data_IF_701632152414
#
_entry.id   IF_701632152414
#
_cell.length_a   1.000
_cell.length_b   1.000
_cell.length_c   1.000
_cell.angle_alpha   90.00
_cell.angle_beta   90.00
_cell.angle_gamma   90.00
#
_symmetry.space_group_name_H-M   'P 1'
#
loop_
_entity.id
_entity.type
_entity.pdbx_description
1 polymer ?
#
# COMPACT_ATOMS: atom_id res chain seq x y z
N UNK A 1 -28.62 11.03 23.66
CA UNK A 1 -27.58 11.63 22.50
C UNK A 1 -28.58 12.57 21.38
N UNK A 2 -28.70 12.92 20.97
CA UNK A 2 -29.17 13.38 19.95
C UNK A 2 -28.74 13.18 18.36
N UNK A 3 -29.47 13.11 17.34
CA UNK A 3 -28.84 12.09 16.05
C UNK A 3 -27.43 12.72 15.20
N UNK A 4 -27.56 14.24 15.48
CA UNK A 4 -26.48 15.21 15.00
C UNK A 4 -24.57 14.62 15.74
N UNK A 5 -25.17 14.37 17.06
CA UNK A 5 -23.99 13.95 17.93
C UNK A 5 -23.84 12.82 17.64
N UNK A 6 -24.61 11.39 17.18
CA UNK A 6 -24.19 10.21 16.88
C UNK A 6 -23.46 10.68 15.27
N UNK A 7 -24.10 11.16 14.46
CA UNK A 7 -23.22 11.64 12.75
C UNK A 7 -21.87 12.01 13.04
N UNK A 8 -21.67 13.16 14.01
CA UNK A 8 -20.48 13.81 14.03
C UNK A 8 -19.56 12.31 14.85
N UNK A 9 -20.08 11.94 15.78
CA UNK A 9 -19.29 10.55 16.35
C UNK A 9 -18.59 9.89 15.00
N UNK A 10 -19.30 9.18 14.13
CA UNK A 10 -19.26 8.37 13.33
C UNK A 10 -18.37 9.24 12.24
N UNK A 11 -18.37 10.26 11.68
CA UNK A 11 -17.48 11.10 10.69
C UNK A 11 -16.11 11.24 11.56
N UNK A 12 -16.13 12.07 12.68
CA UNK A 12 -14.83 11.56 13.21
C UNK A 12 -14.15 10.46 12.97
N UNK A 13 -14.86 8.91 13.24
CA UNK A 13 -14.35 7.59 13.86
C UNK A 13 -13.86 7.02 11.95
N UNK A 14 -14.40 7.61 10.88
CA UNK A 14 -14.21 7.14 9.32
C UNK A 14 -12.70 8.27 9.53
N UNK A 15 -12.73 9.66 9.72
CA UNK A 15 -11.48 9.94 9.07
C UNK A 15 -10.35 9.38 10.20
N UNK A 16 -10.38 8.95 11.45
CA UNK A 16 -9.37 8.59 11.87
C UNK A 16 -8.71 7.22 11.61
N UNK A 17 -9.31 6.39 10.98
CA UNK A 17 -8.95 5.01 10.62
C UNK A 17 -9.55 5.07 8.78
N UNK A 18 -8.76 5.20 7.96
CA UNK A 18 -9.48 4.84 6.45
C UNK A 18 -9.78 3.60 5.93
N UNK A 19 -8.60 2.18 6.37
CA UNK A 19 -8.84 1.37 6.32
C UNK A 19 -10.34 0.53 6.94
N UNK A 20 -10.61 0.79 8.37
CA UNK A 20 -11.41 0.56 8.90
C UNK A 20 -12.89 1.45 8.40
N UNK A 21 -12.80 2.60 7.58
CA UNK A 21 -13.73 3.02 7.15
C UNK A 21 -14.28 2.40 5.51
N UNK A 22 -13.22 2.23 4.91
CA UNK A 22 -13.03 1.32 3.65
C UNK A 22 -14.29 -0.12 3.90
N UNK A 23 -13.32 -0.41 4.85
CA UNK A 23 -14.29 -2.20 5.52
C UNK A 23 -16.00 -1.69 5.76
N UNK A 24 -15.89 -0.68 6.30
CA UNK A 24 -17.77 -0.35 6.67
C UNK A 24 -18.72 0.16 5.68
N UNK A 25 -18.30 1.05 5.29
CA UNK A 25 -18.93 1.27 3.90
C UNK A 25 -19.28 1.21 2.54
N UNK A 26 -17.79 0.63 2.28
CA UNK A 26 -17.61 0.32 0.32
C UNK A 26 -17.82 -1.29 0.63
N UNK A 27 -18.05 -2.09 1.70
CA UNK A 27 -18.45 -3.79 1.67
C UNK A 27 -17.97 -4.57 0.54
N UNK A 28 -19.30 -4.60 -0.30
CA UNK A 28 -18.73 -5.38 -1.49
C UNK A 28 -19.17 -4.33 -3.12
N UNK A 29 -18.76 -2.77 -2.58
CA UNK A 29 -18.99 -2.12 -3.92
C UNK A 29 -17.33 -1.52 -4.34
N UNK A 30 -17.46 -1.30 -5.11
CA UNK A 30 -15.74 -0.59 -5.56
C UNK A 30 -16.10 0.90 -4.74
N UNK A 31 -14.92 1.15 -4.51
CA UNK A 31 -14.79 2.19 -3.71
C UNK A 31 -14.11 3.50 -4.50
N UNK A 32 -15.17 4.24 -3.81
CA UNK A 32 -14.99 5.59 -4.30
C UNK A 32 -14.19 6.62 -4.44
N UNK A 33 -14.04 7.25 -5.77
CA UNK A 33 -12.59 7.59 -6.53
C UNK A 33 -11.89 8.49 -5.06
N UNK A 34 -12.65 9.43 -4.92
CA UNK A 34 -12.27 9.87 -4.03
C UNK A 34 -11.14 9.60 -2.73
N UNK A 35 -11.92 8.17 -2.29
CA UNK A 35 -10.95 7.49 -1.40
C UNK A 35 -9.76 6.75 -1.86
N UNK A 36 -9.67 6.46 -3.38
CA UNK A 36 -8.54 5.93 -3.93
C UNK A 36 -7.70 7.38 -4.03
N UNK A 37 -8.08 8.61 -4.39
CA UNK A 37 -6.77 9.86 -4.48
C UNK A 37 -6.90 9.79 -3.36
N UNK A 38 -6.98 9.72 -2.26
CA UNK A 38 -6.42 10.23 -0.87
C UNK A 38 -5.30 9.26 -0.52
N UNK A 39 -5.37 7.79 -0.79
CA UNK A 39 -4.46 6.78 -0.80
C UNK A 39 -3.62 6.91 -1.55
N UNK A 40 -3.63 7.19 -2.83
CA UNK A 40 -2.90 7.38 -3.74
C UNK A 40 -2.02 8.47 -3.55
N UNK A 41 -2.55 9.55 -2.82
CA UNK A 41 -1.85 11.05 -2.40
C UNK A 41 -0.40 10.39 -1.68
N UNK A 42 -0.74 9.53 -0.24
CA UNK A 42 0.33 9.41 0.45
C UNK A 42 0.96 8.77 0.16
N UNK A 43 0.49 7.48 -0.98
CA UNK A 43 1.12 6.68 -1.74
C UNK A 43 2.77 7.61 -2.11
N UNK A 44 2.40 8.39 -3.41
CA UNK A 44 3.16 8.63 -4.65
C UNK A 44 3.65 9.68 -3.92
N UNK A 45 3.57 10.59 -2.80
CA UNK A 45 4.12 11.56 -2.04
C UNK A 45 5.17 10.91 -1.17
N UNK A 46 4.93 9.75 -0.66
CA UNK A 46 6.30 8.86 0.27
C UNK A 46 7.03 8.35 -1.17
N UNK A 47 6.70 7.49 -2.52
CA UNK A 47 7.57 7.16 -3.61
C UNK A 47 7.90 8.34 -3.68
N UNK A 48 8.12 9.27 -4.54
CA UNK A 48 8.76 10.74 -4.73
C UNK A 48 9.95 10.85 -4.10
N UNK A 49 9.56 10.86 -2.06
CA UNK A 49 10.20 11.38 -1.53
C UNK A 49 11.85 9.82 -1.41
N UNK A 50 11.25 8.78 -1.73
CA UNK A 50 12.37 7.70 -2.01
C UNK A 50 13.07 7.85 -2.87
N UNK A 51 12.55 8.21 -4.06
CA UNK A 51 13.51 8.78 -5.67
C UNK A 51 14.37 9.73 -5.17
N UNK A 52 13.82 10.82 -4.65
CA UNK A 52 14.67 12.50 -3.84
C UNK A 52 15.47 12.00 -3.02
N UNK A 53 15.69 10.45 -2.33
CA UNK A 53 16.69 10.49 -1.22
C UNK A 53 16.21 11.18 0.19
N UNK A 54 15.03 11.85 0.36
CA UNK A 54 14.40 12.93 1.40
C UNK A 54 13.80 11.83 2.20
N UNK A 55 13.42 10.54 1.79
CA UNK A 55 12.07 9.83 3.08
C UNK A 55 12.93 9.26 4.12
N UNK A 56 11.78 9.06 5.14
CA UNK A 56 11.59 8.49 5.91
C UNK A 56 11.68 6.93 5.96
N UNK A 57 11.74 6.19 7.32
CA UNK A 57 12.02 5.09 7.38
C UNK A 57 10.17 4.88 7.29
N UNK A 58 9.32 5.89 7.77
CA UNK A 58 7.68 5.65 7.50
C UNK A 58 7.61 5.45 6.02
N UNK A 59 7.88 6.07 5.06
CA UNK A 59 8.14 6.55 3.82
C UNK A 59 7.88 5.16 3.01
N UNK A 60 8.93 4.85 3.79
CA UNK A 60 9.55 3.15 2.91
C UNK A 60 8.58 2.24 3.53
N UNK A 61 7.98 2.17 4.67
CA UNK A 61 7.23 1.46 4.99
C UNK A 61 5.93 1.23 4.28
N UNK A 62 5.18 2.40 4.03
CA UNK A 62 4.00 2.85 3.40
C UNK A 62 4.13 2.35 1.95
N UNK A 63 4.78 2.82 0.92
CA UNK A 63 4.99 2.10 -0.05
C UNK A 63 5.55 0.67 -0.06
N UNK A 64 6.10 0.16 1.05
CA UNK A 64 6.14 -1.51 0.55
C UNK A 64 5.31 -1.42 1.02
N UNK A 65 4.46 -1.25 2.10
CA UNK A 65 2.98 -2.00 2.65
C UNK A 65 1.97 -2.31 1.20
N UNK A 66 2.17 -1.34 0.74
CA UNK A 66 0.68 -0.92 -0.41
C UNK A 66 1.16 -1.76 -1.55
N UNK A 67 2.59 -2.38 -1.54
CA UNK A 67 2.88 -3.02 -2.92
C UNK A 67 2.77 -4.83 -2.26
N UNK A 68 2.92 -5.00 -1.03
CA UNK A 68 2.61 -6.45 -0.70
C UNK A 68 1.22 -6.61 -0.85
N UNK A 69 0.53 -5.60 0.14
CA UNK A 69 -1.25 -6.13 -0.54
C UNK A 69 -1.14 -6.04 -2.08
N UNK A 70 -0.79 -5.11 -2.80
CA UNK A 70 -1.19 -4.90 -4.37
C UNK A 70 -0.55 -6.59 -4.71
N UNK A 71 0.17 -6.97 -4.00
CA UNK A 71 0.95 -8.57 -4.46
C UNK A 71 -0.18 -9.90 -4.69
N UNK A 72 -0.81 -9.59 -3.57
CA UNK A 72 -1.91 -10.43 -3.16
C UNK A 72 -2.73 -10.11 -3.53
N UNK A 73 -3.31 -9.27 -3.76
CA UNK A 73 -4.83 -8.98 -4.71
C UNK A 73 -4.39 -9.54 -6.25
N UNK A 74 -3.60 -9.10 -6.58
CA UNK A 74 -2.79 -9.47 -7.97
C UNK A 74 -2.81 -10.80 -8.39
N UNK A 75 -2.49 -11.95 -7.40
CA UNK A 75 -2.02 -13.03 -7.35
C UNK A 75 -3.64 -13.80 -7.57
N UNK A 76 -4.83 -13.52 -7.43
CA UNK A 76 -6.25 -13.48 -7.08
C UNK A 76 -6.46 -12.69 -8.71
N UNK A 77 -6.10 -11.76 -9.78
CA UNK A 77 -6.13 -11.42 -10.73
C UNK A 77 -5.40 -12.60 -12.01
N UNK A 78 -4.39 -11.66 -12.25
CA UNK A 78 -3.61 -12.27 -13.64
C UNK A 78 -2.19 -12.54 -12.82
N UNK A 79 -1.37 -13.35 -13.74
CA UNK A 79 0.00 -13.84 -12.90
C UNK A 79 1.25 -12.60 -13.59
N UNK A 80 0.44 -11.73 -14.62
CA UNK A 80 1.05 -10.33 -15.36
C UNK A 80 1.11 -9.37 -14.45
N UNK A 81 0.02 -9.09 -13.61
CA UNK A 81 -0.23 -8.30 -12.31
C UNK A 81 0.92 -8.78 -11.09
N UNK A 82 0.92 -9.99 -11.31
CA UNK A 82 1.62 -10.34 -9.74
C UNK A 82 3.41 -10.15 -10.27
N UNK A 83 3.58 -10.79 -11.62
CA UNK A 83 4.91 -10.44 -11.90
C UNK A 83 5.22 -8.85 -11.77
N UNK A 84 4.18 -7.88 -12.32
CA UNK A 84 4.63 -6.24 -12.12
C UNK A 84 4.46 -5.73 -10.88
N UNK A 85 4.12 -6.74 -9.78
CA UNK A 85 3.89 -6.30 -8.10
C UNK A 85 5.44 -6.37 -7.64
N UNK A 86 5.45 -8.09 -8.08
CA UNK A 86 6.84 -8.46 -7.88
C UNK A 86 8.50 -7.43 -8.00
N UNK A 87 8.36 -7.41 -9.27
CA UNK A 87 9.44 -6.05 -9.99
C UNK A 87 9.66 -5.27 -9.25
N UNK A 88 8.07 -4.40 -8.52
CA UNK A 88 8.41 -3.03 -7.63
C UNK A 88 8.68 -3.86 -6.26
N UNK A 89 8.66 -4.90 -5.72
CA UNK A 89 8.91 -5.09 -4.52
C UNK A 89 11.04 -5.52 -4.12
N UNK A 90 10.98 -6.35 -5.42
CA UNK A 90 12.70 -5.84 -6.00
C UNK A 90 13.01 -4.91 -5.73
N UNK A 91 12.55 -3.65 -6.85
CA UNK A 91 13.30 -2.66 -6.67
C UNK A 91 13.60 -1.90 -5.29
N UNK A 92 12.02 -1.94 -4.00
CA UNK A 92 12.26 -1.57 -2.68
C UNK A 92 13.13 -2.49 -2.20
N UNK A 93 13.50 -3.64 -2.29
CA UNK A 93 14.67 -4.58 -1.68
C UNK A 93 15.55 -3.95 -1.79
N UNK A 94 16.22 -3.32 -3.33
CA UNK A 94 17.46 -2.76 -3.65
C UNK A 94 17.43 -1.24 -3.19
N UNK A 95 16.14 -0.57 -3.40
CA UNK A 95 16.41 0.43 -2.15
C UNK A 95 16.75 0.80 -0.45
N UNK A 96 16.13 -0.29 0.08
CA UNK A 96 16.82 -0.83 0.91
C UNK A 96 18.40 -0.95 1.63
N UNK A 97 19.04 -1.79 0.40
CA UNK A 97 20.45 -1.94 0.53
C UNK A 97 20.82 -0.37 0.12
N UNK A 98 20.48 0.30 -0.60
CA UNK A 98 21.20 1.49 -0.97
C UNK A 98 21.35 2.15 0.51
N UNK A 99 20.40 2.25 1.08
CA UNK A 99 20.20 3.00 2.26
C UNK A 99 20.95 2.71 3.55
N UNK A 100 20.91 0.94 3.47
CA UNK A 100 22.32 0.20 4.13
C UNK A 100 23.21 0.83 4.00
N UNK A 101 23.69 0.81 2.67
CA UNK A 101 24.87 1.25 2.21
C UNK A 101 25.75 2.89 2.30
N UNK A 102 24.55 3.66 1.66
CA UNK A 102 24.65 5.20 1.57
C UNK A 102 23.94 6.09 2.77
N UNK A 103 23.05 5.32 3.69
CA UNK A 103 22.78 6.25 4.76
C UNK A 103 21.00 6.73 4.06
N UNK A 104 20.76 6.85 3.07
CA UNK A 104 19.75 7.49 2.03
C UNK A 104 19.06 6.57 1.37
N UNK A 105 17.51 6.44 1.02
CA UNK A 105 17.22 5.68 0.00
C UNK A 105 17.22 6.21 -1.60
N UNK A 106 17.16 5.67 -2.55
CA UNK A 106 17.10 5.74 -3.90
C UNK A 106 16.81 4.72 -4.83
N UNK A 107 16.45 4.80 -5.68
CA UNK A 107 16.66 3.56 -6.84
C UNK A 107 17.58 3.89 -8.08
N UNK A 108 17.50 2.48 -8.85
CA UNK A 108 18.71 2.73 -10.01
C UNK A 108 17.86 3.04 -10.88
N UNK A 109 18.06 3.04 -12.10
CA UNK A 109 17.07 3.56 -13.65
C UNK A 109 15.89 2.48 -13.51
N UNK A 110 16.35 1.18 -13.56
CA UNK A 110 15.40 -0.12 -13.74
C UNK A 110 14.49 0.09 -12.79
N UNK A 111 14.82 0.48 -11.73
CA UNK A 111 14.32 0.06 -10.39
C UNK A 111 13.12 1.66 -10.87
N UNK A 112 13.22 2.05 -11.05
CA UNK A 112 12.22 3.50 -11.17
C UNK A 112 11.17 2.94 -12.04
N UNK A 113 11.71 2.47 -13.45
CA UNK A 113 10.92 1.80 -14.06
C UNK A 113 9.69 0.73 -12.97
N UNK A 114 10.53 -0.02 -13.04
CA UNK A 114 9.70 -0.94 -12.14
C UNK A 114 8.28 -0.65 -10.87
N UNK A 115 9.30 0.56 -10.02
CA UNK A 115 7.66 0.99 -9.27
C UNK A 115 7.36 2.16 -9.68
N UNK A 116 7.71 2.46 -10.98
CA UNK A 116 6.14 3.58 -11.83
C UNK A 116 5.25 2.54 -12.38
N UNK A 117 5.53 1.31 -12.72
CA UNK A 117 4.80 0.53 -13.10
C UNK A 117 3.50 -0.49 -12.30
N UNK A 118 4.30 -0.60 -10.66
CA UNK A 118 3.72 -1.50 -9.29
C UNK A 118 3.15 -0.12 -9.13
N UNK A 119 3.16 1.01 -8.42
CA UNK A 119 2.18 2.19 -8.49
C UNK A 119 1.13 1.91 -9.00
N UNK A 120 1.65 2.39 -10.38
CA UNK A 120 0.30 2.27 -11.32
C UNK A 120 -0.90 1.07 -11.45
N UNK A 121 -0.21 0.21 -11.01
CA UNK A 121 -1.05 -0.71 -10.88
C UNK A 121 -1.74 -1.35 -9.63
N UNK A 122 -0.94 -0.68 -8.39
CA UNK A 122 -1.77 -0.47 -7.37
C UNK A 122 -3.05 0.30 -7.37
N UNK A 123 -2.89 1.57 -8.10
CA UNK A 123 -3.86 2.38 -8.63
C UNK A 123 -4.97 1.77 -8.71
N UNK A 124 -4.86 1.10 -9.93
CA UNK A 124 -5.89 0.19 -10.65
C UNK A 124 -6.66 -0.82 -10.03
N UNK A 125 -5.63 -2.03 -9.32
CA UNK A 125 -5.97 -2.38 -8.22
C UNK A 125 -7.33 -1.81 -7.18
N UNK A 126 -6.82 -0.85 -6.84
CA UNK A 126 -7.64 -0.02 -5.45
C UNK A 126 -8.72 0.40 -6.02
N UNK A 127 -8.64 0.82 -7.16
CA UNK A 127 -9.81 1.22 -7.96
C UNK A 127 -11.39 0.10 -8.45
N UNK A 128 -10.28 -1.00 -8.88
CA UNK A 128 -10.99 -1.93 -9.03
C UNK A 128 -11.63 -2.93 -8.00
N UNK A 129 -11.29 -3.12 -7.40
CA UNK A 129 -11.10 -3.96 -6.25
C UNK A 129 -12.50 -3.36 -4.95
N UNK A 130 -13.34 -4.09 -4.30
CA UNK A 130 -13.64 -3.57 -2.94
C UNK A 130 -13.69 -3.45 -1.78
N UNK A 131 -14.10 -2.80 -1.04
CA UNK A 131 -13.33 -2.68 0.20
C UNK A 131 -12.98 -4.05 1.17
N UNK A 132 -14.15 -5.35 0.78
CA UNK A 132 -14.02 -6.20 1.70
C UNK A 132 -12.68 -7.09 0.90
N UNK A 133 -12.58 -6.93 -0.25
CA UNK A 133 -11.16 -7.81 -0.70
C UNK A 133 -10.04 -7.12 -0.92
N UNK A 134 -10.06 -5.67 -0.20
CA UNK A 134 -8.27 -4.84 0.40
C UNK A 134 -8.41 -5.45 1.33
N UNK A 135 -9.25 -5.48 2.30
CA UNK A 135 -9.39 -5.63 3.61
C UNK A 135 -8.68 -7.48 3.85
N UNK A 136 -9.01 -8.29 3.11
CA UNK A 136 -8.85 -9.82 3.12
C UNK A 136 -6.92 -9.51 2.83
N UNK A 137 -6.69 -8.84 1.57
CA UNK A 137 -5.73 -8.62 0.87
C UNK A 137 -4.62 -8.17 2.32
N UNK A 138 -4.94 -7.07 2.97
CA UNK A 138 -4.24 -6.30 3.75
C UNK A 138 -4.28 -7.09 5.10
N UNK A 139 -5.28 -7.80 5.45
CA UNK A 139 -4.59 -8.82 6.29
C UNK A 139 -3.61 -10.20 6.11
N UNK A 140 -3.72 -10.44 4.98
CA UNK A 140 -3.04 -11.88 4.28
C UNK A 140 -1.56 -11.47 4.26
N UNK A 141 -1.38 -9.50 4.07
CA UNK A 141 -0.26 -9.06 3.71
C UNK A 141 0.60 -9.35 5.00
N UNK A 142 -0.04 -8.54 6.41
CA UNK A 142 0.17 -8.53 7.54
C UNK A 142 0.95 -9.91 8.19
N UNK A 143 -0.26 -11.52 8.05
CA UNK A 143 -0.19 -12.50 8.32
C UNK A 143 1.37 -13.05 7.49
N UNK A 144 2.13 -12.55 6.33
CA UNK A 144 2.94 -13.03 5.56
C UNK A 144 3.99 -12.41 6.08
N UNK A 145 4.47 -11.11 6.81
CA UNK A 145 5.33 -10.27 7.31
C UNK A 145 5.35 -10.79 8.66
N UNK A 146 4.54 -11.22 9.38
CA UNK A 146 4.56 -11.90 10.61
C UNK A 146 4.87 -13.48 10.53
N UNK A 147 5.18 -14.17 9.40
CA UNK A 147 5.77 -15.24 8.84
C UNK A 147 7.11 -14.90 9.21
N UNK A 148 7.63 -14.00 8.14
CA UNK A 148 8.85 -13.55 7.73
C UNK A 148 9.81 -13.14 9.11
N UNK A 149 9.36 -12.70 9.78
CA UNK A 149 9.95 -12.03 11.16
C UNK A 149 10.08 -12.96 12.12
N UNK A 150 9.20 -13.69 12.33
CA UNK A 150 9.13 -15.43 12.89
C UNK A 150 10.61 -16.45 12.61
N UNK A 151 10.32 -16.15 11.23
CA UNK A 151 11.62 -17.14 10.25
C UNK A 151 12.99 -16.86 10.88
N UNK A 152 12.37 -15.50 10.50
CA UNK A 152 14.11 -14.59 11.14
C UNK A 152 14.89 -15.03 12.46
N UNK A 153 13.71 -15.23 13.23
CA UNK A 153 14.17 -15.50 14.85
C UNK A 153 14.73 -17.24 15.44
N UNK A 154 13.93 -17.96 14.42
CA UNK A 154 14.50 -19.20 14.30
C UNK A 154 15.66 -19.64 13.74
#
# INVERSE_FOLDING_TARGET
MNTLQRTQSNAKRQHADPGAWINVIAGNQEQPAWNVAAIMVKIRTSYELLKSGHASDADFDRVGAALNIGLIRAESIDPLCEQTMLRGIDAMYVCAGLHERHGTYGFTGPGIVAMNDAVDLYEEILTKSNGRQMTIAQEAAHVRLLKLINGVVQ
#
